data_IF_848819853214
#
_entry.id   IF_848819853214
#
_cell.length_a   1.000
_cell.length_b   1.000
_cell.length_c   1.000
_cell.angle_alpha   90.00
_cell.angle_beta   90.00
_cell.angle_gamma   90.00
#
_symmetry.space_group_name_H-M   'P 1'
#
loop_
_entity.id
_entity.type
_entity.pdbx_description
1 polymer ?
#
# COMPACT_ATOMS: atom_id res chain seq x y z
N UNK A 1 -58.64 -28.39 3.46
CA UNK A 1 -59.25 -28.12 4.96
C UNK A 1 -58.09 -28.33 5.79
N UNK A 2 -57.90 -26.50 6.37
CA UNK A 2 -56.64 -26.60 6.80
C UNK A 2 -56.92 -26.72 8.72
N UNK A 3 -55.85 -28.23 9.15
CA UNK A 3 -56.34 -27.95 10.27
C UNK A 3 -55.51 -26.54 11.68
N UNK A 4 -56.06 -25.57 11.70
CA UNK A 4 -55.82 -24.52 12.64
C UNK A 4 -55.63 -25.48 14.23
N UNK A 5 -54.03 -25.55 14.04
CA UNK A 5 -53.19 -26.23 15.19
C UNK A 5 -53.99 -25.06 16.69
N UNK A 6 -54.33 -25.47 17.62
CA UNK A 6 -55.13 -25.44 18.61
C UNK A 6 -54.24 -24.40 19.42
N UNK A 7 -55.01 -23.45 19.44
CA UNK A 7 -53.31 -22.35 20.51
C UNK A 7 -52.72 -22.45 21.83
N UNK A 8 -53.20 -23.97 22.43
CA UNK A 8 -52.24 -23.96 23.32
C UNK A 8 -50.90 -24.65 22.73
N UNK A 9 -50.99 -25.23 21.53
CA UNK A 9 -49.97 -26.14 20.95
C UNK A 9 -49.35 -25.18 20.39
N UNK A 10 -49.43 -24.19 19.93
CA UNK A 10 -48.67 -22.90 18.73
C UNK A 10 -47.85 -22.39 20.45
N UNK A 11 -48.25 -21.94 21.32
CA UNK A 11 -47.70 -21.71 22.88
C UNK A 11 -46.42 -22.64 23.36
N UNK A 12 -47.18 -23.95 23.41
CA UNK A 12 -45.91 -24.77 23.60
C UNK A 12 -44.64 -24.72 22.41
N UNK A 13 -44.92 -24.44 21.09
CA UNK A 13 -43.97 -24.67 20.55
C UNK A 13 -43.03 -23.54 20.36
N UNK A 14 -43.47 -22.16 20.25
CA UNK A 14 -43.12 -21.13 20.91
C UNK A 14 -41.95 -20.72 22.66
N UNK A 15 -42.81 -21.33 22.81
CA UNK A 15 -41.80 -21.52 24.60
C UNK A 15 -40.94 -22.93 23.96
N UNK A 16 -40.79 -23.71 23.59
CA UNK A 16 -39.99 -24.60 23.11
C UNK A 16 -38.87 -24.21 22.57
N UNK A 17 -39.01 -23.92 21.34
CA UNK A 17 -38.16 -22.51 20.32
C UNK A 17 -37.48 -21.60 21.17
N UNK A 18 -38.17 -21.66 21.88
CA UNK A 18 -37.53 -19.72 22.80
C UNK A 18 -36.32 -20.80 23.88
N UNK A 19 -36.79 -21.52 24.58
CA UNK A 19 -35.97 -22.48 25.49
C UNK A 19 -34.55 -23.20 24.41
N UNK A 20 -34.72 -23.27 23.06
CA UNK A 20 -33.67 -24.01 22.45
C UNK A 20 -32.85 -22.77 22.13
N UNK A 21 -33.46 -21.43 22.01
CA UNK A 21 -32.92 -20.14 21.30
C UNK A 21 -31.79 -19.75 23.26
N UNK A 22 -32.36 -20.20 23.84
CA UNK A 22 -31.92 -19.86 25.16
C UNK A 22 -30.92 -20.67 25.73
N UNK A 23 -31.12 -22.17 25.49
CA UNK A 23 -29.96 -23.35 25.40
C UNK A 23 -28.43 -23.86 24.58
N UNK A 24 -29.17 -23.18 23.53
CA UNK A 24 -28.09 -22.70 22.53
C UNK A 24 -27.71 -21.67 21.74
N UNK A 25 -27.15 -21.08 22.43
CA UNK A 25 -26.92 -19.78 21.96
C UNK A 25 -26.19 -19.96 20.44
N UNK A 26 -26.67 -19.08 19.53
CA UNK A 26 -26.16 -19.75 18.43
C UNK A 26 -24.34 -18.65 18.62
N UNK A 27 -23.44 -19.29 18.43
CA UNK A 27 -22.56 -18.37 18.10
C UNK A 27 -22.13 -17.63 17.59
N UNK A 28 -22.41 -16.25 17.88
CA UNK A 28 -21.98 -15.09 17.12
C UNK A 28 -20.93 -15.01 16.69
N UNK A 29 -20.52 -15.75 15.63
CA UNK A 29 -19.23 -15.49 14.99
C UNK A 29 -18.62 -13.92 14.95
N UNK A 30 -18.44 -13.18 15.56
CA UNK A 30 -17.70 -11.93 15.72
C UNK A 30 -16.24 -12.49 14.91
N UNK A 31 -16.45 -11.62 14.03
CA UNK A 31 -15.14 -11.37 12.44
C UNK A 31 -13.96 -10.70 13.46
N UNK A 32 -13.08 -11.06 13.25
CA UNK A 32 -11.51 -11.10 14.13
C UNK A 32 -11.36 -9.83 13.30
N UNK A 33 -11.50 -8.63 14.48
CA UNK A 33 -11.27 -6.91 14.02
C UNK A 33 -10.19 -6.74 12.69
N UNK A 34 -9.38 -7.92 13.28
CA UNK A 34 -8.13 -7.95 12.37
C UNK A 34 -8.24 -7.85 11.00
N UNK A 35 -8.92 -8.91 10.53
CA UNK A 35 -9.64 -8.81 9.42
C UNK A 35 -10.19 -8.17 8.70
N UNK A 36 -11.06 -7.13 9.24
CA UNK A 36 -11.45 -6.53 8.86
C UNK A 36 -11.31 -5.36 8.60
N UNK A 37 -9.90 -4.78 9.66
CA UNK A 37 -9.05 -3.76 9.07
C UNK A 37 -8.19 -3.65 8.24
N UNK A 38 -7.26 -4.99 8.35
CA UNK A 38 -6.68 -5.43 7.05
C UNK A 38 -7.25 -5.70 5.79
N UNK A 39 -8.54 -5.86 6.07
CA UNK A 39 -9.07 -5.49 4.69
C UNK A 39 -9.17 -4.41 4.11
N UNK A 40 -9.68 -3.29 4.68
CA UNK A 40 -10.07 -2.19 4.49
C UNK A 40 -9.25 -1.32 3.38
N UNK A 41 -9.90 -0.82 2.25
CA UNK A 41 -8.89 -0.03 1.17
C UNK A 41 -8.39 0.88 1.68
N UNK A 42 -7.48 1.42 1.46
CA UNK A 42 -6.54 2.28 1.47
C UNK A 42 -6.30 3.60 0.51
N UNK A 43 -6.57 4.82 0.73
CA UNK A 43 -6.33 5.57 -0.46
C UNK A 43 -5.35 6.77 0.10
N UNK A 44 -4.46 7.65 -0.69
CA UNK A 44 -4.17 8.86 -0.32
C UNK A 44 -3.94 9.73 -1.61
N UNK A 45 -4.40 10.52 -1.82
CA UNK A 45 -4.74 11.79 -3.12
C UNK A 45 -5.13 10.94 -4.22
N UNK A 46 -4.57 10.96 -5.43
CA UNK A 46 -4.50 10.10 -6.33
C UNK A 46 -4.09 7.99 -6.36
N UNK A 47 -3.59 8.15 -5.02
CA UNK A 47 -2.70 6.60 -4.92
C UNK A 47 -4.06 5.92 -4.03
N UNK A 48 -4.51 4.55 -4.81
CA UNK A 48 -6.11 4.25 -4.75
C UNK A 48 -5.17 2.33 -4.70
N UNK A 49 -6.45 1.53 -3.69
CA UNK A 49 -5.88 -0.29 -3.33
C UNK A 49 -4.31 0.02 -2.60
N UNK A 50 -3.99 1.17 -1.99
CA UNK A 50 -2.45 0.79 -0.78
C UNK A 50 -2.76 -0.40 -0.27
N UNK A 51 -2.13 -1.69 -0.78
CA UNK A 51 -2.64 -2.99 0.28
C UNK A 51 -0.98 -3.91 0.89
N UNK A 52 -0.95 -4.72 1.70
CA UNK A 52 -0.10 -5.51 1.95
C UNK A 52 1.00 -5.07 0.76
N UNK A 53 1.98 -5.16 1.17
CA UNK A 53 3.57 -4.43 2.41
C UNK A 53 2.70 -3.30 2.69
N UNK A 54 1.84 -2.45 2.06
CA UNK A 54 2.02 -1.20 2.80
C UNK A 54 0.78 -0.77 3.39
N UNK A 55 1.25 -0.17 4.74
CA UNK A 55 -0.25 0.42 5.77
C UNK A 55 -0.03 1.66 6.03
N UNK A 56 -0.86 2.52 6.63
CA UNK A 56 -1.18 3.87 6.69
C UNK A 56 -2.50 4.35 7.14
N UNK A 57 -2.89 5.12 8.05
CA UNK A 57 -4.74 5.20 8.59
C UNK A 57 -5.52 5.19 7.20
N UNK A 58 -6.39 4.74 7.02
CA UNK A 58 -6.91 3.42 8.63
C UNK A 58 -6.59 2.50 8.41
N UNK A 59 -5.49 1.82 8.10
CA UNK A 59 -4.50 0.76 8.69
C UNK A 59 -4.03 0.71 8.99
N UNK A 60 -4.10 -0.44 10.91
CA UNK A 60 -3.26 -0.14 11.65
C UNK A 60 -1.64 -0.95 11.22
N UNK A 61 -0.44 -0.41 12.12
CA UNK A 61 0.65 -1.18 11.69
C UNK A 61 1.05 -2.79 11.60
N UNK A 62 -0.65 -3.68 12.22
CA UNK A 62 -0.24 -5.04 11.61
C UNK A 62 -0.69 -5.77 11.04
N UNK A 63 -0.81 -4.19 9.80
CA UNK A 63 -1.81 -4.61 8.31
C UNK A 63 -0.29 -4.93 7.74
N UNK A 64 0.55 -4.17 7.71
CA UNK A 64 1.75 -4.44 6.86
C UNK A 64 3.04 -4.25 7.12
N UNK A 65 4.25 -3.95 6.68
CA UNK A 65 5.28 -4.33 6.93
C UNK A 65 5.82 -2.78 7.96
N UNK A 66 6.80 -2.84 8.91
CA UNK A 66 7.10 -1.86 9.39
C UNK A 66 7.52 -0.38 8.74
N UNK A 67 8.41 -0.85 7.51
CA UNK A 67 9.09 -0.08 6.57
C UNK A 67 8.53 0.23 5.68
N UNK A 68 7.08 0.39 5.81
CA UNK A 68 6.43 0.22 4.41
C UNK A 68 5.14 1.01 4.98
N UNK A 69 5.21 1.88 5.62
CA UNK A 69 4.43 2.95 6.28
C UNK A 69 4.35 3.92 5.38
N UNK A 70 2.86 4.42 4.89
CA UNK A 70 2.61 5.77 3.66
C UNK A 70 1.82 6.46 4.95
N UNK A 71 2.36 7.72 5.21
CA UNK A 71 1.38 8.42 5.88
C UNK A 71 0.98 9.27 4.50
N UNK A 72 -0.36 9.75 4.83
CA UNK A 72 -1.33 10.78 3.87
C UNK A 72 -1.12 11.91 4.62
N UNK A 73 -0.57 12.82 3.69
CA UNK A 73 -0.03 14.39 4.46
C UNK A 73 -0.70 15.33 3.51
N UNK A 74 -1.47 15.64 3.84
CA UNK A 74 -3.32 17.23 2.98
C UNK A 74 -2.78 16.11 1.40
N UNK A 75 -3.38 15.05 1.68
CA UNK A 75 -3.80 14.19 0.25
C UNK A 75 -2.28 13.62 -0.30
N UNK A 76 -0.78 13.78 -0.13
CA UNK A 76 0.18 14.02 -0.89
C UNK A 76 0.60 12.60 0.11
N UNK A 77 0.32 11.02 -0.65
CA UNK A 77 1.42 9.84 0.37
C UNK A 77 2.88 9.75 0.09
N UNK A 78 3.03 9.89 1.35
CA UNK A 78 5.02 9.80 1.80
C UNK A 78 4.99 8.82 2.30
N UNK A 79 6.31 8.06 2.08
CA UNK A 79 6.76 7.01 2.57
C UNK A 79 8.04 7.34 3.30
N UNK A 80 8.79 7.15 3.91
CA UNK A 80 10.14 7.14 4.58
C UNK A 80 11.41 6.02 4.07
N UNK A 81 11.82 6.18 3.60
CA UNK A 81 13.27 4.91 3.65
C UNK A 81 14.70 6.15 3.93
N UNK A 82 15.25 4.96 4.90
CA UNK A 82 15.95 5.67 5.71
C UNK A 82 15.74 7.27 6.30
N UNK A 83 16.11 8.28 5.99
CA UNK A 83 16.35 9.56 6.71
C UNK A 83 15.58 10.49 5.81
N UNK A 84 15.32 10.22 4.69
CA UNK A 84 14.66 10.54 3.37
C UNK A 84 13.49 10.40 3.35
N UNK A 85 12.40 11.12 3.25
CA UNK A 85 11.03 11.37 3.10
C UNK A 85 10.63 11.39 1.49
N UNK A 86 9.80 10.48 1.39
CA UNK A 86 9.80 10.14 -0.52
C UNK A 86 7.87 10.29 -0.75
N UNK A 87 7.25 11.22 -1.68
CA UNK A 87 6.35 11.37 -2.17
C UNK A 87 6.26 10.05 -3.07
N UNK A 88 4.91 9.34 -3.19
CA UNK A 88 4.49 8.11 -3.71
C UNK A 88 3.89 8.98 -4.88
N UNK A 89 4.25 8.34 -5.73
CA UNK A 89 3.70 9.01 -7.16
C UNK A 89 2.84 7.68 -7.88
N UNK A 90 3.30 6.49 -7.81
CA UNK A 90 2.27 5.72 -8.41
C UNK A 90 3.01 4.15 -7.40
N UNK A 91 2.05 2.99 -7.27
CA UNK A 91 2.51 1.51 -6.76
C UNK A 91 2.12 0.42 -7.56
N UNK A 92 2.71 -0.06 -8.02
CA UNK A 92 2.56 -1.41 -8.95
C UNK A 92 3.00 -2.76 -7.71
N UNK A 93 1.96 -3.22 -8.06
CA UNK A 93 1.97 -4.45 -6.97
C UNK A 93 2.52 -5.78 -7.72
N UNK A 94 1.89 -5.85 -9.02
CA UNK A 94 2.29 -7.03 -9.88
C UNK A 94 3.87 -7.09 -9.68
N UNK A 95 4.66 -5.94 -10.28
CA UNK A 95 5.57 -5.77 -10.62
C UNK A 95 6.82 -5.37 -9.18
N UNK A 96 6.22 -5.58 -8.43
CA UNK A 96 6.91 -4.64 -6.66
C UNK A 96 7.63 -3.85 -7.26
N UNK A 97 6.68 -2.34 -7.96
CA UNK A 97 7.73 -0.90 -8.34
C UNK A 97 6.89 -0.14 -7.44
N UNK A 98 7.54 0.63 -6.81
CA UNK A 98 7.03 1.92 -6.65
C UNK A 98 7.89 2.86 -7.31
N UNK A 99 7.20 3.92 -7.79
CA UNK A 99 7.57 5.28 -8.32
C UNK A 99 7.34 6.10 -7.15
N UNK A 100 8.90 7.13 -7.23
CA UNK A 100 8.80 8.09 -6.23
C UNK A 100 9.30 9.32 -6.16
N UNK A 101 9.32 10.28 -6.07
CA UNK A 101 10.02 11.56 -5.63
C UNK A 101 10.56 11.82 -4.48
N UNK A 102 11.67 12.52 -4.27
CA UNK A 102 12.01 12.88 -3.15
C UNK A 102 11.37 14.23 -2.55
N UNK A 103 10.81 14.65 -1.35
CA UNK A 103 9.66 15.34 -1.06
C UNK A 103 10.13 16.62 -1.27
N UNK A 104 11.57 16.50 -0.91
CA UNK A 104 12.19 18.08 -0.82
C UNK A 104 12.64 19.16 -1.79
N UNK A 105 12.18 18.13 -2.67
CA UNK A 105 12.77 18.43 -4.16
C UNK A 105 11.64 18.37 -5.06
N UNK A 106 10.12 18.02 -4.71
CA UNK A 106 9.26 17.95 -5.51
C UNK A 106 8.50 19.45 -5.31
N UNK A 107 8.12 19.65 -6.90
CA UNK A 107 8.00 20.98 -6.98
C UNK A 107 9.13 22.07 -6.74
N UNK A 108 10.33 21.76 -6.58
CA UNK A 108 11.25 22.63 -6.91
C UNK A 108 12.62 22.22 -7.14
N UNK A 109 14.01 22.73 -6.78
CA UNK A 109 15.11 22.18 -7.33
C UNK A 109 16.48 22.52 -6.31
N UNK A 110 15.97 22.85 -4.93
CA UNK A 110 16.73 23.36 -3.56
C UNK A 110 16.12 22.11 -2.53
N UNK A 111 17.14 21.41 -1.97
CA UNK A 111 16.79 20.19 -0.95
C UNK A 111 17.21 21.21 0.11
N UNK A 112 16.19 20.59 0.90
CA UNK A 112 16.02 21.15 2.24
C UNK A 112 17.40 20.67 3.16
N UNK A 113 17.81 19.27 2.71
CA UNK A 113 19.02 18.58 3.29
C UNK A 113 20.01 18.30 1.73
N UNK A 114 21.36 18.42 1.87
CA UNK A 114 21.93 18.25 0.83
C UNK A 114 22.90 16.86 1.04
N UNK A 115 21.31 15.34 0.95
CA UNK A 115 21.97 14.37 0.76
C UNK A 115 22.20 13.51 -0.46
N UNK A 116 22.98 12.27 -0.73
CA UNK A 116 22.46 12.00 -1.95
C UNK A 116 20.93 11.32 -1.60
N UNK A 117 20.70 10.45 -2.94
CA UNK A 117 19.31 9.64 -2.28
C UNK A 117 19.79 8.11 -2.37
N UNK A 118 19.51 7.42 -1.28
CA UNK A 118 19.96 6.49 -0.86
C UNK A 118 18.74 5.05 -0.36
N UNK A 119 18.98 3.93 -0.60
CA UNK A 119 17.75 3.21 -0.44
C UNK A 119 18.21 2.07 0.84
N UNK A 120 17.40 1.38 1.35
CA UNK A 120 18.20 0.89 2.62
C UNK A 120 17.77 -0.84 1.49
N UNK A 121 18.24 -2.16 2.26
CA UNK A 121 18.06 -3.24 1.71
C UNK A 121 16.54 -4.07 1.50
N UNK A 122 15.54 -3.29 1.63
CA UNK A 122 14.32 -3.53 1.01
C UNK A 122 13.76 -2.72 0.01
N UNK A 123 14.34 -1.47 -0.51
CA UNK A 123 14.41 -1.32 -2.00
C UNK A 123 15.71 -0.80 -2.87
N UNK A 124 15.75 -1.45 -3.89
CA UNK A 124 16.66 -1.21 -4.65
C UNK A 124 16.02 -0.51 -6.02
N UNK A 125 16.94 0.35 -6.47
CA UNK A 125 16.71 1.27 -7.97
C UNK A 125 15.97 0.11 -8.66
N UNK A 126 15.33 0.28 -9.97
CA UNK A 126 14.79 0.06 -11.03
C UNK A 126 15.99 -0.54 -11.89
N UNK A 127 16.31 -1.17 -12.27
CA UNK A 127 17.47 -1.08 -13.94
C UNK A 127 17.20 -0.60 -14.46
N UNK A 128 18.07 0.14 -15.33
CA UNK A 128 18.12 0.91 -16.16
C UNK A 128 17.95 2.65 -15.46
N UNK A 129 17.97 3.26 -14.36
CA UNK A 129 17.88 4.66 -13.81
C UNK A 129 18.69 4.92 -14.35
N UNK A 130 18.35 6.51 -14.45
CA UNK A 130 19.19 7.72 -15.21
C UNK A 130 19.72 8.59 -13.31
N UNK A 131 20.85 8.97 -13.40
CA UNK A 131 21.38 9.79 -12.27
C UNK A 131 21.28 11.57 -12.69
N UNK A 132 21.00 12.16 -11.80
CA UNK A 132 21.59 13.65 -12.01
C UNK A 132 22.28 14.26 -11.15
N UNK A 133 23.28 14.72 -11.44
CA UNK A 133 24.23 15.29 -9.82
C UNK A 133 23.74 16.42 -9.77
N UNK A 134 23.16 17.07 -8.57
CA UNK A 134 23.09 18.57 -8.64
C UNK A 134 23.87 19.49 -7.78
N UNK A 135 24.77 20.37 -8.32
CA UNK A 135 25.72 21.40 -7.22
C UNK A 135 25.15 22.75 -7.35
N UNK A 136 25.84 22.91 -6.39
CA UNK A 136 25.13 24.13 -5.16
C UNK A 136 26.42 24.84 -4.49
N UNK A 137 26.36 26.78 -4.46
CA UNK A 137 27.60 27.20 -3.89
C UNK A 137 28.39 27.41 -4.60
N UNK A 138 28.20 27.10 -6.14
CA UNK A 138 29.27 27.60 -7.19
C UNK A 138 30.02 28.49 -6.83
N UNK A 139 31.15 28.92 -6.93
CA UNK A 139 32.09 30.56 -7.04
C UNK A 139 32.75 30.92 -8.31
N UNK A 140 32.71 29.07 -9.14
CA UNK A 140 32.77 29.42 -10.47
C UNK A 140 32.22 28.34 -11.37
N UNK A 141 31.45 28.18 -12.72
CA UNK A 141 31.55 27.24 -13.13
C UNK A 141 32.24 26.70 -14.13
N UNK A 142 32.38 25.27 -14.76
CA UNK A 142 33.02 25.12 -15.45
C UNK A 142 32.17 25.28 -17.13
N UNK A 143 32.78 25.38 -18.33
CA UNK A 143 32.26 25.74 -19.12
C UNK A 143 30.99 24.42 -19.66
N UNK A 144 31.73 23.03 -19.32
CA UNK A 144 30.87 21.91 -18.86
C UNK A 144 29.28 22.12 -18.56
N UNK A 145 28.89 22.76 -17.54
CA UNK A 145 28.37 22.72 -16.43
C UNK A 145 27.55 24.13 -17.08
N UNK A 146 28.19 25.31 -17.83
CA UNK A 146 27.30 26.57 -18.20
C UNK A 146 26.11 26.90 -18.78
N UNK A 147 25.80 25.57 -18.95
CA UNK A 147 24.30 25.38 -20.34
C UNK A 147 23.73 24.41 -19.51
N UNK A 148 23.74 24.06 -18.30
CA UNK A 148 22.99 23.18 -17.33
C UNK A 148 23.08 23.93 -16.46
N UNK A 149 21.92 25.01 -16.13
CA UNK A 149 22.50 26.11 -15.31
C UNK A 149 20.55 26.16 -14.52
N UNK A 150 20.83 26.33 -13.20
CA UNK A 150 19.02 26.03 -12.35
C UNK A 150 19.00 27.51 -11.30
N UNK A 151 17.97 27.52 -10.96
CA UNK A 151 17.77 28.58 -9.86
C UNK A 151 17.38 28.28 -8.49
N UNK A 152 17.87 28.17 -7.47
CA UNK A 152 17.55 27.25 -6.04
C UNK A 152 16.97 28.54 -5.33
N UNK A 153 15.69 28.60 -5.02
CA UNK A 153 15.29 29.66 -3.89
C UNK A 153 14.69 28.80 -2.50
N UNK A 154 15.72 29.22 -1.53
CA UNK A 154 15.89 28.70 -0.27
C UNK A 154 14.30 29.41 0.34
N UNK A 155 13.68 28.68 1.33
CA UNK A 155 12.30 29.15 1.22
C UNK A 155 12.12 30.33 2.50
N UNK A 156 13.82 30.25 3.11
CA UNK A 156 13.93 31.26 4.35
C UNK A 156 14.72 32.60 3.60
N UNK A 157 14.93 32.50 2.27
CA UNK A 157 15.99 33.55 2.54
C UNK A 157 15.37 34.22 0.99
N UNK A 158 15.37 35.45 0.56
CA UNK A 158 15.37 35.98 -0.24
C UNK A 158 16.33 35.76 -1.77
N UNK A 159 17.47 35.07 -0.91
CA UNK A 159 18.67 35.08 -2.22
C UNK A 159 18.06 33.93 -2.92
N UNK A 160 18.30 34.34 -4.62
CA UNK A 160 18.47 33.10 -5.72
C UNK A 160 19.39 32.61 -5.72
N UNK A 161 20.32 31.33 -5.13
CA UNK A 161 21.50 30.85 -5.41
C UNK A 161 21.44 30.33 -6.70
N UNK A 162 22.25 30.42 -8.09
CA UNK A 162 22.59 29.49 -9.00
C UNK A 162 23.17 28.23 -8.70
N UNK A 163 22.55 26.70 -9.11
CA UNK A 163 23.15 25.45 -8.86
C UNK A 163 23.22 25.57 -10.37
N UNK A 164 24.06 24.32 -10.98
CA UNK A 164 24.28 23.75 -12.10
C UNK A 164 24.31 21.90 -12.02
N UNK A 165 23.76 20.93 -12.67
CA UNK A 165 23.80 19.96 -12.71
C UNK A 165 24.53 19.34 -14.12
N UNK A 166 24.74 17.74 -13.76
CA UNK A 166 25.28 17.28 -15.03
C UNK A 166 23.99 16.05 -14.71
N UNK A 167 24.17 15.45 -15.94
CA UNK A 167 23.40 13.96 -16.55
C UNK A 167 24.42 13.11 -16.32
N UNK A 168 24.13 11.86 -15.60
CA UNK A 168 25.26 10.54 -15.42
C UNK A 168 26.21 10.94 -14.19
N UNK A 169 26.90 10.03 -14.30
CA UNK A 169 28.52 10.01 -13.63
C UNK A 169 29.24 11.37 -13.89
N UNK A 170 29.65 11.80 -12.23
CA UNK A 170 30.58 13.26 -11.82
C UNK A 170 32.02 12.70 -13.27
N UNK A 171 31.98 13.90 -14.15
CA UNK A 171 33.24 13.68 -15.40
C UNK A 171 34.47 13.22 -14.36
N UNK A 172 35.32 12.62 -14.87
CA UNK A 172 36.86 12.14 -13.47
C UNK A 172 37.59 13.19 -14.09
N UNK A 173 37.23 14.52 -15.10
CA UNK A 173 38.27 15.46 -15.74
C UNK A 173 38.36 16.40 -14.62
N UNK A 174 38.14 16.23 -12.95
CA UNK A 174 38.26 16.94 -11.88
C UNK A 174 37.77 18.57 -12.22
N UNK A 175 37.75 19.55 -13.03
CA UNK A 175 37.11 21.07 -13.30
C UNK A 175 36.07 21.22 -13.68
N UNK A 176 35.39 20.84 -12.72
CA UNK A 176 33.78 21.00 -12.96
C UNK A 176 32.92 22.48 -12.02
N UNK A 177 34.68 23.24 -11.21
CA UNK A 177 34.44 24.43 -10.83
C UNK A 177 34.51 24.18 -9.55
N UNK A 178 34.30 25.09 -8.68
CA UNK A 178 34.24 25.64 -7.37
C UNK A 178 32.89 25.35 -6.63
N UNK A 179 32.26 24.56 -6.35
CA UNK A 179 31.12 24.32 -6.14
C UNK A 179 31.32 23.60 -4.48
N UNK A 180 30.68 23.82 -3.77
CA UNK A 180 30.33 23.98 -1.86
C UNK A 180 30.03 22.53 -2.04
N UNK A 181 28.77 22.06 -2.46
CA UNK A 181 28.26 20.61 -2.73
C UNK A 181 27.69 19.96 -3.90
N UNK A 182 27.57 18.82 -3.82
CA UNK A 182 26.59 18.25 -4.38
C UNK A 182 25.70 17.17 -4.17
N UNK A 183 24.67 16.68 -4.74
CA UNK A 183 23.82 15.71 -4.41
C UNK A 183 23.67 14.55 -5.72
N UNK A 184 23.16 13.38 -5.68
CA UNK A 184 23.23 12.75 -6.72
C UNK A 184 21.48 12.50 -6.24
N UNK A 185 20.69 12.79 -7.49
CA UNK A 185 19.58 12.00 -7.48
C UNK A 185 18.68 11.17 -8.63
N UNK A 186 18.74 10.04 -8.27
CA UNK A 186 18.17 9.33 -9.40
C UNK A 186 16.71 10.06 -10.14
N UNK A 187 16.84 9.32 -11.17
CA UNK A 187 15.43 9.68 -12.34
C UNK A 187 15.47 8.75 -13.45
N UNK A 188 14.54 8.94 -13.98
CA UNK A 188 13.53 8.18 -15.26
C UNK A 188 14.88 8.01 -16.31
N UNK A 189 15.13 7.01 -17.21
CA UNK A 189 15.48 7.46 -17.98
C UNK A 189 14.87 8.08 -19.23
N UNK A 190 13.79 8.20 -19.36
CA UNK A 190 12.75 8.93 -20.55
C UNK A 190 12.82 10.33 -19.83
N UNK A 191 12.71 10.35 -18.68
CA UNK A 191 12.90 11.68 -18.43
C UNK A 191 14.91 12.47 -18.80
N UNK A 192 15.42 11.77 -18.52
CA UNK A 192 16.84 12.07 -18.91
C UNK A 192 16.86 12.29 -20.38
N UNK A 193 16.48 11.75 -21.22
CA UNK A 193 15.91 11.65 -23.07
C UNK A 193 15.66 13.23 -22.76
N UNK A 194 14.36 13.78 -22.16
CA UNK A 194 13.47 14.59 -22.28
C UNK A 194 14.21 16.12 -22.10
N UNK A 195 15.24 15.74 -20.80
CA UNK A 195 15.48 17.49 -20.42
C UNK A 195 16.72 17.16 -20.68
N UNK A 196 17.63 15.86 -21.78
CA UNK A 196 19.00 16.62 -23.17
C UNK A 196 18.20 17.05 -24.11
N UNK A 197 16.91 16.82 -24.82
CA UNK A 197 16.32 17.10 -25.53
C UNK A 197 15.63 18.68 -25.12
N UNK A 198 15.52 19.34 -24.58
CA UNK A 198 15.08 20.29 -24.16
C UNK A 198 13.46 20.37 -24.20
N UNK A 199 12.85 18.98 -24.20
CA UNK A 199 11.74 19.21 -23.96
C UNK A 199 10.88 18.71 -22.37
N UNK A 200 11.88 18.76 -21.77
CA UNK A 200 10.95 18.91 -20.46
C UNK A 200 12.42 19.98 -19.54
N UNK A 201 11.89 20.36 -18.04
CA UNK A 201 12.70 20.84 -17.21
C UNK A 201 13.61 20.58 -16.60
N UNK A 202 14.30 20.81 -15.52
CA UNK A 202 15.23 19.98 -14.67
C UNK A 202 14.10 19.54 -13.70
N UNK A 203 13.14 20.73 -13.21
CA UNK A 203 11.89 20.72 -12.30
C UNK A 203 11.22 19.27 -12.40
N UNK A 204 10.31 19.61 -13.76
CA UNK A 204 9.27 18.27 -14.01
C UNK A 204 10.59 16.89 -14.07
N UNK A 205 11.60 16.95 -14.14
CA UNK A 205 12.05 15.81 -14.51
C UNK A 205 12.23 15.32 -12.98
N UNK A 206 13.19 15.89 -11.94
CA UNK A 206 12.91 15.55 -10.48
C UNK A 206 11.34 15.60 -9.60
N UNK A 207 10.18 16.32 -10.23
CA UNK A 207 8.90 15.63 -10.20
C UNK A 207 8.26 14.43 -10.88
N UNK A 208 8.64 14.08 -11.93
CA UNK A 208 8.88 12.72 -12.44
C UNK A 208 9.66 11.53 -11.60
N UNK A 209 9.96 11.77 -11.02
CA UNK A 209 11.32 11.37 -9.81
C UNK A 209 11.16 9.50 -10.91
N UNK A 210 11.88 8.21 -9.60
CA UNK A 210 12.35 7.60 -10.42
C UNK A 210 11.13 6.16 -9.69
N UNK A 211 11.88 5.24 -10.05
CA UNK A 211 11.26 3.62 -9.62
C UNK A 211 12.39 2.95 -8.89
N UNK A 212 11.84 2.16 -8.11
CA UNK A 212 12.36 1.32 -6.99
C UNK A 212 11.42 0.39 -7.00
N UNK A 213 12.58 -0.56 -6.87
CA UNK A 213 11.48 -2.38 -6.46
C UNK A 213 11.93 -2.29 -4.85
N UNK A 214 10.81 -3.17 -4.46
CA UNK A 214 10.79 -3.25 -3.12
C UNK A 214 10.94 -5.26 -2.97
N UNK A 215 12.07 -5.43 -2.19
CA UNK A 215 12.14 -6.63 -2.15
C UNK A 215 11.92 -7.44 -0.74
N UNK A 216 10.44 -7.95 -0.60
CA UNK A 216 10.24 -8.66 0.23
C UNK A 216 10.11 -10.47 -0.29
N UNK A 217 10.15 -10.96 0.67
CA UNK A 217 9.59 -12.55 0.42
C UNK A 217 7.68 -12.49 1.01
N UNK A 218 6.84 -13.05 -0.09
CA UNK A 218 5.74 -12.52 0.08
C UNK A 218 4.74 -13.94 -0.07
N UNK A 219 5.31 -14.43 -0.19
CA UNK A 219 4.90 -16.38 -0.68
C UNK A 219 3.88 -16.99 0.50
N UNK A 220 4.16 -16.18 2.26
CA UNK A 220 3.26 -16.46 3.15
C UNK A 220 2.39 -15.93 2.53
N UNK A 221 2.06 -14.47 2.15
CA UNK A 221 0.64 -13.78 1.89
C UNK A 221 0.22 -13.49 0.80
N UNK A 222 1.32 -14.73 -0.44
CA UNK A 222 0.11 -14.91 -1.38
C UNK A 222 -0.63 -15.99 -1.02
N UNK A 223 -0.19 -16.80 -0.45
CA UNK A 223 -1.17 -17.99 1.06
C UNK A 223 -2.41 -17.87 1.31
N UNK A 224 -1.69 -16.80 1.99
CA UNK A 224 -3.08 -16.20 3.12
C UNK A 224 -3.85 -15.54 2.51
N UNK A 225 -3.53 -14.60 0.99
CA UNK A 225 -4.65 -14.09 0.40
C UNK A 225 -5.84 -14.79 -0.61
N UNK A 226 -4.75 -16.31 -1.08
CA UNK A 226 -5.51 -17.80 -1.71
C UNK A 226 -6.42 -18.20 -0.86
N UNK A 227 -6.41 -17.74 0.32
CA UNK A 227 -7.33 -18.75 1.26
C UNK A 227 -8.17 -17.80 1.59
N UNK A 228 -8.28 -16.53 1.49
CA UNK A 228 -9.22 -15.78 1.50
C UNK A 228 -8.91 -14.65 3.37
N UNK A 229 -7.76 -14.81 3.39
CA UNK A 229 -7.30 -14.28 4.85
C UNK A 229 -6.98 -12.85 4.09
N UNK A 230 -6.50 -11.86 5.45
CA UNK A 230 -5.79 -11.00 4.94
C UNK A 230 -4.43 -11.07 5.43
N UNK A 231 -3.13 -10.27 4.64
CA UNK A 231 -2.13 -10.03 5.08
C UNK A 231 -1.70 -9.53 6.25
N UNK A 232 -0.55 -9.20 7.19
CA UNK A 232 -0.68 -8.97 8.10
C UNK A 232 0.79 -8.76 8.72
N UNK A 233 1.37 -8.27 9.71
CA UNK A 233 2.75 -8.32 10.00
C UNK A 233 2.50 -8.66 12.05
N UNK A 234 3.54 -9.24 12.35
CA UNK A 234 3.46 -9.58 13.99
C UNK A 234 4.64 -8.74 14.35
N UNK A 235 4.19 -7.88 14.86
CA UNK A 235 5.89 -7.40 15.46
C UNK A 235 6.37 -7.57 16.64
N UNK A 236 5.82 -8.55 17.57
CA UNK A 236 6.35 -9.37 18.68
C UNK A 236 7.48 -10.25 17.98
N UNK A 237 6.89 -11.42 16.89
CA UNK A 237 7.81 -12.25 16.52
C UNK A 237 8.44 -11.65 15.05
N UNK A 238 8.08 -10.68 14.38
CA UNK A 238 9.03 -10.39 13.64
C UNK A 238 8.68 -11.69 11.91
N UNK A 239 7.19 -11.41 11.85
CA UNK A 239 6.93 -12.29 11.29
C UNK A 239 5.70 -12.25 10.27
N UNK A 240 5.36 -12.60 9.03
CA UNK A 240 4.24 -12.48 8.45
C UNK A 240 2.97 -12.97 9.44
N UNK A 241 1.71 -12.96 9.42
CA UNK A 241 0.32 -12.95 9.95
C UNK A 241 -0.39 -13.43 8.84
N UNK A 242 -1.13 -14.60 8.74
CA UNK A 242 -2.54 -14.60 8.09
C UNK A 242 -3.97 -14.06 9.10
N UNK A 243 -4.50 -13.01 8.91
CA UNK A 243 -5.95 -12.63 9.56
C UNK A 243 -7.23 -13.40 9.08
N UNK A 244 -7.51 -14.35 9.69
CA UNK A 244 -9.02 -14.82 8.82
C UNK A 244 -9.99 -14.27 9.65
N UNK A 245 -11.24 -14.58 8.92
CA UNK A 245 -12.76 -14.08 9.46
C UNK A 245 -12.57 -14.64 11.19
N UNK A 246 -12.41 -15.60 11.78
CA UNK A 246 -12.41 -16.24 13.08
C UNK A 246 -11.18 -15.59 13.94
N UNK A 247 -9.87 -16.16 13.47
CA UNK A 247 -8.69 -15.93 14.54
C UNK A 247 -7.58 -15.77 13.12
N UNK A 248 -6.31 -14.88 13.89
CA UNK A 248 -5.23 -15.48 12.86
C UNK A 248 -4.70 -16.39 12.92
N UNK A 249 -3.96 -16.81 11.88
CA UNK A 249 -3.51 -18.00 11.57
C UNK A 249 -1.56 -17.57 11.10
N UNK A 250 -0.97 -18.69 10.80
CA UNK A 250 0.53 -18.43 10.11
C UNK A 250 0.61 -17.87 8.91
N UNK A 251 0.08 -19.08 8.05
CA UNK A 251 0.03 -18.99 6.69
C UNK A 251 -1.26 -18.81 6.23
N UNK A 252 -2.12 -19.52 6.29
CA UNK A 252 -3.79 -19.08 5.93
C UNK A 252 -5.00 -19.95 6.39
N UNK A 253 -5.93 -19.54 6.03
CA UNK A 253 -7.29 -20.01 6.71
C UNK A 253 -7.95 -20.94 6.36
N UNK A 254 -8.26 -21.86 7.46
CA UNK A 254 -8.86 -23.29 7.15
C UNK A 254 -9.75 -23.23 6.55
N UNK A 255 -10.20 -23.83 5.65
CA UNK A 255 -11.56 -24.54 4.58
C UNK A 255 -12.54 -24.42 5.82
N UNK A 256 -13.52 -23.84 5.43
CA UNK A 256 -15.16 -23.91 6.47
C UNK A 256 -15.23 -25.23 6.38
N UNK A 257 -15.51 -25.66 7.51
CA UNK A 257 -16.45 -27.31 7.87
C UNK A 257 -17.54 -26.58 7.30
N UNK A 258 -17.61 -27.07 5.42
CA UNK A 258 -19.73 -27.44 5.40
C UNK A 258 -20.02 -26.72 4.12
N UNK A 259 -18.73 -26.83 2.78
CA UNK A 259 -18.94 -27.07 1.74
C UNK A 259 -18.83 -28.14 0.75
N UNK A 260 -18.13 -29.15 1.26
CA UNK A 260 -18.69 -30.61 0.82
C UNK A 260 -20.25 -30.58 0.46
N UNK A 261 -20.99 -30.07 -0.34
CA UNK A 261 -22.34 -30.10 -0.77
C UNK A 261 -22.15 -31.56 -2.31
N UNK A 262 -21.38 -32.50 -1.72
CA UNK A 262 -21.38 -34.03 -2.44
C UNK A 262 -22.45 -34.63 -1.26
N UNK A 263 -23.50 -34.60 -0.96
CA UNK A 263 -24.71 -35.65 -0.35
C UNK A 263 -25.64 -35.11 -1.72
N UNK A 264 -26.46 -36.01 -2.45
CA UNK A 264 -27.49 -35.91 -3.28
C UNK A 264 -28.44 -36.89 -1.27
N UNK A 265 -28.63 -35.74 -0.77
CA UNK A 265 -30.11 -36.33 0.20
C UNK A 265 -30.66 -36.31 -0.87
N UNK A 266 -31.42 -37.55 -1.48
CA UNK A 266 -32.54 -37.91 -1.90
C UNK A 266 -33.63 -37.99 -0.71
N UNK A 267 -34.11 -36.92 -0.76
CA UNK A 267 -35.14 -36.34 -0.13
C UNK A 267 -36.36 -38.00 -1.03
N UNK A 268 -37.19 -38.51 -0.50
CA UNK A 268 -37.92 -39.69 -0.71
C UNK A 268 -39.10 -38.67 -0.63
N UNK A 269 -39.98 -38.44 -1.39
CA UNK A 269 -41.07 -37.90 -1.95
C UNK A 269 -42.48 -38.32 -0.89
N UNK A 270 -42.42 -38.37 0.02
CA UNK A 270 -43.47 -38.74 1.35
C UNK A 270 -43.94 -37.84 2.15
N UNK A 271 -43.01 -36.61 1.88
CA UNK A 271 -43.68 -35.26 2.82
C UNK A 271 -43.95 -33.89 2.18
N UNK A 272 -44.53 -34.05 1.57
CA UNK A 272 -44.73 -32.40 0.62
C UNK A 272 -45.13 -31.34 1.37
N UNK A 273 -45.77 -31.63 2.85
CA UNK A 273 -45.62 -30.46 3.45
C UNK A 273 -44.98 -29.35 4.39
N UNK A 274 -43.17 -30.06 4.11
CA UNK A 274 -42.34 -29.42 4.35
C UNK A 274 -41.77 -28.15 3.44
N UNK A 275 -42.63 -28.42 2.51
CA UNK A 275 -41.46 -27.22 1.59
C UNK A 275 -42.37 -25.72 1.64
N UNK A 276 -43.32 -25.36 2.56
CA UNK A 276 -43.90 -24.29 2.65
C UNK A 276 -43.53 -23.49 4.17
N UNK A 277 -42.81 -24.16 4.98
CA UNK A 277 -42.03 -23.30 5.92
C UNK A 277 -40.63 -22.48 5.86
N UNK A 278 -40.00 -22.46 4.64
CA UNK A 278 -38.48 -22.17 4.57
C UNK A 278 -39.10 -20.83 4.09
N UNK A 279 -39.91 -20.65 3.38
CA UNK A 279 -39.93 -19.26 2.29
C UNK A 279 -41.01 -17.76 3.21
N UNK A 280 -41.43 -18.65 4.24
CA UNK A 280 -42.22 -17.13 4.91
C UNK A 280 -41.40 -16.62 6.20
N UNK A 281 -40.12 -17.18 5.91
CA UNK A 281 -39.15 -16.41 7.41
C UNK A 281 -38.24 -15.68 6.84
N UNK A 282 -38.19 -15.58 5.36
CA UNK A 282 -36.90 -14.59 4.31
C UNK A 282 -37.27 -13.03 3.84
N UNK A 283 -38.69 -13.03 4.19
CA UNK A 283 -39.31 -11.69 3.86
C UNK A 283 -40.09 -10.50 4.47
N UNK A 284 -39.32 -10.96 6.18
CA UNK A 284 -39.88 -10.08 7.26
C UNK A 284 -38.49 -9.65 7.94
N UNK A 285 -37.81 -9.95 7.73
CA UNK A 285 -36.41 -9.00 8.16
C UNK A 285 -35.47 -7.79 6.57
N UNK A 286 -36.17 -7.25 6.08
CA UNK A 286 -35.63 -5.86 5.54
C UNK A 286 -35.93 -4.73 5.80
#
# INVERSE_FOLDING_TARGET
>A
MFHQLSRPFQLLLCAFMTVIFLVFPVPLWASDVRYTECGRPVQCGSIQNITYPFWGSPRPPYCGLPEFKIECQDEVPVIQIMSESFRVLKINHDNHILRLTRLDLYNGTCPSRFLNTTMNYLFSYSPHFGNLTLFFGCSSASPALASNKFSCRRNNTSSIETGYFTIGSIPTDGNLGNCNVSITVPVLPSAVSALINNSASLEQVLNDGFQVLWIIDDTACSECMGSGGRCGYNTSHFQPICFCSDQPYLLRCPALPGTTVQGTCAFSEKFPEFRLFSIAFYEDIL
#
